data_IF_650217341391
#
_entry.id   IF_650217341391
#
_cell.length_a   1.000
_cell.length_b   1.000
_cell.length_c   1.000
_cell.angle_alpha   90.00
_cell.angle_beta   90.00
_cell.angle_gamma   90.00
#
_symmetry.space_group_name_H-M   'P 1'
#
loop_
_entity.id
_entity.type
_entity.pdbx_description
1 polymer ?
#
# COMPACT_ATOMS: atom_id res chain seq x y z
N UNK A 1 -7.56 13.00 10.23
CA UNK A 1 -7.50 11.99 9.33
C UNK A 1 -6.25 13.00 8.21
N UNK A 2 -5.78 12.42 7.27
CA UNK A 2 -4.79 12.56 5.94
C UNK A 2 -5.26 12.15 5.46
N UNK A 3 -4.93 12.87 4.02
CA UNK A 3 -4.99 13.25 2.45
C UNK A 3 -3.90 12.01 1.41
N UNK A 4 -2.62 12.14 2.44
CA UNK A 4 -1.98 11.17 1.82
C UNK A 4 -0.70 11.00 3.09
N UNK A 5 -0.21 9.52 2.99
CA UNK A 5 0.72 9.05 3.76
C UNK A 5 2.09 8.54 3.42
N UNK A 6 2.76 8.71 3.91
CA UNK A 6 4.10 7.64 3.69
C UNK A 6 4.68 6.97 4.54
N UNK A 7 4.75 5.47 4.13
CA UNK A 7 5.17 4.56 5.05
C UNK A 7 6.33 3.94 4.38
N UNK A 8 7.94 5.21 4.74
CA UNK A 8 9.28 5.25 4.10
C UNK A 8 10.20 4.01 5.18
N UNK A 9 9.48 3.05 5.32
CA UNK A 9 10.43 1.70 6.66
C UNK A 9 10.39 0.54 5.38
N UNK A 10 11.16 0.23 4.92
CA UNK A 10 10.35 -0.88 3.54
C UNK A 10 10.51 -2.30 4.29
N UNK A 11 11.00 -2.36 5.35
CA UNK A 11 11.38 -3.57 5.76
C UNK A 11 10.39 -4.45 6.60
N UNK A 12 9.39 -3.32 7.15
CA UNK A 12 8.45 -3.31 8.37
C UNK A 12 6.99 -2.60 7.92
N UNK A 13 7.18 -1.79 6.75
CA UNK A 13 6.09 -0.92 6.79
C UNK A 13 4.63 -1.72 6.08
N UNK A 14 4.69 -2.34 5.73
CA UNK A 14 4.03 -3.48 5.69
C UNK A 14 2.74 -4.12 7.04
N UNK A 15 3.22 -3.93 8.05
CA UNK A 15 2.50 -4.36 9.27
C UNK A 15 1.94 -3.08 9.85
N UNK A 16 2.34 -1.90 9.40
CA UNK A 16 1.66 -0.32 9.86
C UNK A 16 0.24 -0.28 8.71
N UNK A 17 -0.08 -1.04 7.81
CA UNK A 17 -1.26 -0.89 7.07
C UNK A 17 -1.96 -0.72 7.62
N UNK A 18 -2.81 -1.78 8.98
CA UNK A 18 -3.75 -1.51 9.48
C UNK A 18 -3.91 -0.10 10.50
N UNK A 19 -2.73 0.24 10.52
CA UNK A 19 -2.47 1.97 11.29
C UNK A 19 -2.82 3.35 10.00
N UNK A 20 -1.94 3.05 9.08
CA UNK A 20 -2.21 3.88 7.56
C UNK A 20 -3.76 3.91 6.90
N UNK A 21 -4.80 2.70 7.38
CA UNK A 21 -5.74 2.81 6.84
C UNK A 21 -6.38 3.53 7.77
N UNK A 22 -6.74 3.58 9.17
CA UNK A 22 -7.33 4.42 10.09
C UNK A 22 -7.17 5.77 9.71
N UNK A 23 -5.77 6.07 9.83
CA UNK A 23 -5.67 7.55 9.39
C UNK A 23 -5.73 7.85 8.33
N UNK A 24 -6.12 7.36 7.06
CA UNK A 24 -5.94 7.82 5.89
C UNK A 24 -7.48 8.26 5.54
N UNK A 25 -7.76 9.38 4.95
CA UNK A 25 -9.38 9.58 4.81
C UNK A 25 -9.91 8.31 3.49
N UNK A 26 -10.85 8.29 3.69
CA UNK A 26 -11.33 7.66 2.48
C UNK A 26 -10.87 8.65 0.63
N UNK A 27 -10.34 8.01 -0.17
CA UNK A 27 -9.91 8.24 -1.18
C UNK A 27 -8.67 8.80 -1.27
N UNK A 28 -7.71 9.29 0.13
CA UNK A 28 -6.67 9.52 0.29
C UNK A 28 -5.67 8.04 -0.13
N UNK A 29 -4.01 8.88 -0.11
CA UNK A 29 -3.02 7.81 -0.54
C UNK A 29 -1.93 7.50 0.05
N UNK A 30 -2.05 5.86 -0.19
CA UNK A 30 -1.21 5.88 1.08
C UNK A 30 0.15 5.64 0.06
N UNK A 31 1.66 5.72 0.62
CA UNK A 31 2.42 5.01 -0.41
C UNK A 31 3.72 4.54 0.47
N UNK A 32 3.52 3.05 0.20
CA UNK A 32 4.10 1.94 1.04
C UNK A 32 5.34 1.55 0.07
N UNK A 33 6.59 1.87 0.71
CA UNK A 33 7.93 1.38 0.52
C UNK A 33 8.02 -0.34 0.98
N UNK A 34 8.50 -1.14 0.19
CA UNK A 34 8.38 -2.39 0.92
C UNK A 34 9.70 -3.02 -0.41
N UNK A 35 10.48 -3.61 0.97
CA UNK A 35 11.69 -4.63 0.12
C UNK A 35 11.18 -6.20 0.03
N UNK A 36 11.47 -6.60 -1.29
CA UNK A 36 10.71 -7.69 -1.67
C UNK A 36 11.14 -8.70 -3.13
N UNK A 37 11.07 -9.62 -3.34
CA UNK A 37 11.44 -10.62 -4.11
C UNK A 37 11.07 -10.75 -5.64
N UNK A 38 9.27 -10.47 -5.36
CA UNK A 38 8.65 -10.74 -6.75
C UNK A 38 7.48 -9.59 -6.54
N UNK A 39 7.36 -9.70 -8.30
CA UNK A 39 6.44 -8.49 -8.71
C UNK A 39 5.12 -8.64 -7.74
N UNK A 40 4.33 -7.98 -7.26
CA UNK A 40 3.27 -8.00 -6.31
C UNK A 40 2.83 -8.74 -5.34
N UNK A 41 4.69 -8.94 -4.74
CA UNK A 41 4.24 -10.03 -3.17
C UNK A 41 3.50 -9.07 -2.29
N UNK A 42 2.80 -8.18 -2.15
CA UNK A 42 2.64 -7.29 -0.90
C UNK A 42 0.55 -7.28 -1.90
N UNK A 43 0.37 -6.96 -3.15
CA UNK A 43 -0.75 -6.72 -3.46
C UNK A 43 -1.87 -7.47 -2.73
N UNK A 44 -1.75 -9.05 -2.18
CA UNK A 44 -3.31 -9.47 -1.72
C UNK A 44 -2.91 -8.66 -0.05
N UNK A 45 -2.02 -8.76 0.58
CA UNK A 45 -2.12 -7.75 1.68
C UNK A 45 -2.32 -6.44 1.74
N UNK A 46 -2.07 -5.63 0.90
CA UNK A 46 -2.71 -4.55 0.68
C UNK A 46 -4.17 -4.60 0.51
N UNK A 47 -5.04 -5.59 -0.41
CA UNK A 47 -6.10 -5.85 -0.90
C UNK A 47 -6.80 -6.08 0.36
N UNK A 48 -6.15 -7.08 1.42
CA UNK A 48 -7.33 -7.44 3.08
C UNK A 48 -7.27 -6.21 3.11
N UNK A 49 -6.68 -5.66 4.18
CA UNK A 49 -6.51 -4.54 4.79
C UNK A 49 -7.03 -3.00 4.41
N UNK A 50 -7.17 -2.64 2.48
CA UNK A 50 -7.77 -1.85 2.16
C UNK A 50 -8.72 -2.40 0.86
N UNK A 51 -9.72 -2.52 1.39
CA UNK A 51 -10.54 -3.45 0.67
C UNK A 51 -11.28 -2.52 -0.63
N UNK A 52 -11.29 -2.75 -1.75
CA UNK A 52 -11.93 -1.51 -3.04
C UNK A 52 -10.28 -0.25 -3.67
N UNK A 53 -9.42 -0.47 -2.40
CA UNK A 53 -8.33 -0.02 -2.59
C UNK A 53 -7.89 -0.20 -4.50
N UNK A 54 -7.09 0.86 -5.16
CA UNK A 54 -6.25 0.40 -5.93
C UNK A 54 -4.58 0.60 -5.90
N UNK A 55 -4.05 -0.16 -6.39
CA UNK A 55 -2.83 -0.15 -6.59
C UNK A 55 -2.01 -0.07 -7.55
N UNK A 56 -1.22 1.03 -7.73
CA UNK A 56 0.07 1.34 -8.39
C UNK A 56 1.58 0.81 -7.93
N UNK A 57 2.13 -0.38 -8.98
CA UNK A 57 3.51 -0.69 -8.30
C UNK A 57 4.25 -0.21 -9.19
N UNK A 58 5.48 0.21 -8.18
CA UNK A 58 6.60 0.80 -9.14
C UNK A 58 7.80 0.23 -8.34
N UNK A 59 8.77 -0.28 -9.10
CA UNK A 59 10.65 -0.60 -9.26
C UNK A 59 10.73 1.04 -8.60
N UNK A 60 11.88 0.89 -7.59
CA UNK A 60 12.27 2.15 -6.69
C UNK A 60 14.05 1.70 -7.41
N UNK A 61 14.64 0.48 -6.88
CA UNK A 61 15.88 0.07 -6.68
C UNK A 61 16.25 -1.29 -6.72
N UNK A 62 17.36 -2.01 -7.19
CA UNK A 62 17.81 -2.81 -6.93
C UNK A 62 18.76 -2.91 -5.31
N UNK A 63 18.37 -4.19 -4.13
CA UNK A 63 19.03 -4.03 -3.72
C UNK A 63 20.00 -4.70 -3.04
N UNK A 64 19.72 -5.96 -3.24
CA UNK A 64 20.57 -7.70 -3.12
C UNK A 64 20.12 -8.12 -4.39
N UNK A 65 20.99 -9.28 -4.76
CA UNK A 65 20.78 -10.22 -5.60
C UNK A 65 18.83 -10.83 -5.25
N UNK A 66 17.96 -10.56 -6.32
CA UNK A 66 16.85 -11.27 -6.36
C UNK A 66 15.59 -10.02 -5.35
N UNK A 67 16.49 -9.15 -5.03
CA UNK A 67 15.36 -8.39 -4.03
C UNK A 67 15.39 -6.56 -4.48
N UNK A 68 14.93 -5.75 -4.40
CA UNK A 68 14.61 -4.49 -4.55
C UNK A 68 13.49 -4.15 -3.77
N UNK A 69 13.50 -2.57 -3.47
CA UNK A 69 12.63 -1.80 -3.15
C UNK A 69 11.30 -1.64 -4.16
N UNK A 70 10.64 -1.65 -3.84
CA UNK A 70 9.16 -1.45 -4.34
C UNK A 70 8.51 -0.26 -3.67
N UNK A 71 7.82 0.84 -4.78
CA UNK A 71 6.79 1.36 -4.19
C UNK A 71 5.28 1.25 -4.59
N UNK A 72 4.32 0.82 -3.45
CA UNK A 72 3.20 0.84 -3.81
C UNK A 72 2.11 2.17 -3.17
N UNK A 73 1.76 2.52 -4.40
CA UNK A 73 0.80 3.63 -4.52
C UNK A 73 -0.70 3.40 -4.35
N UNK A 74 -1.05 3.75 -3.20
CA UNK A 74 -2.55 3.15 -3.18
C UNK A 74 -3.63 3.98 -3.22
N UNK A 75 -4.64 3.98 -3.62
CA UNK A 75 -5.46 4.85 -3.30
C UNK A 75 -6.14 4.32 -2.34
N UNK A 76 -6.83 4.69 -1.46
CA UNK A 76 -7.77 4.19 -0.84
C UNK A 76 -9.33 4.45 -1.26
N UNK A 77 -10.29 3.03 -1.00
CA UNK A 77 -11.79 3.76 -1.32
C UNK A 77 -12.58 4.73 -0.93
N UNK A 78 -13.42 5.18 -1.57
CA UNK A 78 -14.23 6.13 -1.14
C UNK A 78 -15.24 5.30 -0.38
N UNK A 79 -15.64 6.67 0.56
CA UNK A 79 -16.35 6.29 2.07
C UNK A 79 -17.85 6.41 1.26
N UNK A 80 -18.74 5.20 0.90
CA UNK A 80 -19.95 5.41 0.63
C UNK A 80 -20.50 4.82 -0.62
N UNK A 81 -20.11 3.90 -0.99
CA UNK A 81 -20.30 2.86 -2.33
C UNK A 81 -20.56 1.34 -1.23
N UNK A 82 -21.41 1.77 -0.99
CA UNK A 82 -22.51 0.04 -0.36
C UNK A 82 -22.11 -0.95 -1.90
N UNK A 83 -21.48 -1.38 -1.65
CA UNK A 83 -21.07 -2.84 -2.53
C UNK A 83 -22.26 -3.77 -1.87
N UNK A 84 -23.63 -3.29 -2.65
CA UNK A 84 -24.24 -4.24 -2.65
C UNK A 84 -24.17 -5.66 -3.66
N UNK A 85 -24.03 -6.85 -3.33
CA UNK A 85 -23.54 -8.26 -3.89
C UNK A 85 -24.34 -8.46 -5.34
#
# INVERSE_FOLDING_TARGET
TFDRVLMNLPMIAADFLPVADQITKPGGTIHLYALQEEEGEYRERIGSVLPGCTINERFLRSYSAGRWHAVYDIKKGQAGTNFVP
#
